data_IF_976837942631
#
_entry.id   IF_976837942631
#
_cell.length_a   1.000
_cell.length_b   1.000
_cell.length_c   1.000
_cell.angle_alpha   90.00
_cell.angle_beta   90.00
_cell.angle_gamma   90.00
#
_symmetry.space_group_name_H-M   'P 1'
#
loop_
_entity.id
_entity.type
_entity.pdbx_description
1 polymer ?
#
# COMPACT_ATOMS: atom_id res chain seq x y z
N UNK A 1 50.19 -15.21 61.46
CA UNK A 1 50.52 -14.57 60.38
C UNK A 1 50.32 -15.26 58.94
N UNK A 2 48.60 -15.38 59.37
CA UNK A 2 47.91 -15.76 57.78
C UNK A 2 46.66 -14.56 57.67
N UNK A 3 46.06 -13.91 58.25
CA UNK A 3 45.12 -13.06 58.11
C UNK A 3 45.06 -11.56 57.72
N UNK A 4 46.20 -11.13 57.08
CA UNK A 4 46.46 -9.83 56.98
C UNK A 4 46.26 -9.61 55.52
N UNK A 5 46.72 -10.59 54.96
CA UNK A 5 46.75 -10.59 53.18
C UNK A 5 45.62 -10.45 52.25
N UNK A 6 44.25 -10.71 53.32
CA UNK A 6 43.31 -11.05 52.56
C UNK A 6 42.32 -9.47 52.46
N UNK A 7 42.60 -8.77 52.93
CA UNK A 7 41.60 -7.61 53.13
C UNK A 7 42.61 -6.08 52.11
N UNK A 8 43.47 -6.38 51.21
CA UNK A 8 44.16 -5.67 50.49
C UNK A 8 43.58 -5.88 48.85
N UNK A 9 42.78 -6.93 48.81
CA UNK A 9 42.90 -7.54 47.23
C UNK A 9 40.92 -7.21 47.24
N UNK A 10 39.98 -7.15 48.55
CA UNK A 10 38.89 -6.46 48.33
C UNK A 10 38.66 -4.76 47.78
N UNK A 11 39.25 -4.05 47.60
CA UNK A 11 39.35 -2.90 47.58
C UNK A 11 39.67 -2.26 45.74
N UNK A 12 40.29 -3.42 45.48
CA UNK A 12 40.13 -3.19 43.88
C UNK A 12 38.84 -2.94 42.67
N UNK A 13 37.67 -3.70 43.17
CA UNK A 13 37.11 -3.32 42.26
C UNK A 13 35.99 -3.14 42.08
N UNK A 14 35.29 -2.11 43.28
CA UNK A 14 34.40 -1.53 43.39
C UNK A 14 35.09 -0.19 42.68
N UNK A 15 34.18 -0.46 41.33
CA UNK A 15 33.77 0.57 40.72
C UNK A 15 32.89 2.09 41.50
N UNK A 16 33.60 2.85 42.10
CA UNK A 16 32.70 3.46 42.85
C UNK A 16 31.91 4.19 42.38
N UNK A 17 30.43 3.93 41.29
CA UNK A 17 29.06 4.24 41.19
C UNK A 17 29.39 5.72 41.34
N UNK A 18 29.64 6.58 42.75
CA UNK A 18 29.44 7.67 43.09
C UNK A 18 30.64 8.49 42.26
N UNK A 19 31.89 7.89 42.42
CA UNK A 19 32.97 8.92 41.56
C UNK A 19 32.30 9.03 40.03
N UNK A 20 32.09 8.10 39.68
CA UNK A 20 31.43 7.81 38.00
C UNK A 20 30.24 8.73 38.21
N UNK A 21 29.29 9.05 39.05
CA UNK A 21 28.38 9.92 38.81
C UNK A 21 28.91 11.27 39.37
N UNK A 22 29.72 11.36 39.80
CA UNK A 22 30.32 12.68 40.67
C UNK A 22 31.15 13.20 39.07
N UNK A 23 31.96 12.48 38.30
CA UNK A 23 32.62 12.83 37.24
C UNK A 23 31.75 12.96 35.65
N UNK A 24 31.01 12.54 35.98
CA UNK A 24 29.95 12.56 35.02
C UNK A 24 29.32 14.10 35.25
N UNK A 25 28.60 13.96 36.20
CA UNK A 25 27.94 15.59 36.68
C UNK A 25 28.97 16.98 36.88
N UNK A 26 30.31 16.58 36.84
CA UNK A 26 31.39 17.55 36.58
C UNK A 26 31.53 17.72 35.26
N UNK A 27 32.25 16.82 34.40
CA UNK A 27 32.10 17.27 32.73
C UNK A 27 30.84 17.75 32.44
N UNK A 28 29.50 17.05 33.08
CA UNK A 28 28.14 17.78 32.28
C UNK A 28 28.06 19.40 32.48
N UNK A 29 28.78 19.64 33.54
CA UNK A 29 28.96 20.78 34.49
C UNK A 29 30.09 22.09 33.29
N UNK A 30 31.15 21.56 33.30
CA UNK A 30 32.46 21.99 32.70
C UNK A 30 32.30 22.53 31.20
N UNK A 31 31.49 21.54 30.63
CA UNK A 31 30.80 21.27 28.70
C UNK A 31 29.65 21.88 28.69
N UNK A 32 28.84 21.69 29.58
CA UNK A 32 27.35 21.45 29.25
C UNK A 32 27.33 23.00 28.20
N UNK A 33 27.60 24.10 28.58
CA UNK A 33 27.40 25.52 27.34
C UNK A 33 27.80 25.08 25.69
N UNK A 34 29.02 24.16 25.97
CA UNK A 34 28.94 23.37 24.34
C UNK A 34 28.45 23.02 24.13
N UNK A 35 28.02 21.68 25.12
CA UNK A 35 27.02 20.19 24.62
C UNK A 35 25.91 21.73 24.28
N UNK A 36 25.14 22.34 25.10
CA UNK A 36 23.95 22.81 24.58
C UNK A 36 24.28 24.06 23.23
N UNK A 37 24.67 24.28 23.00
CA UNK A 37 25.07 25.21 21.97
C UNK A 37 25.19 24.40 20.67
N UNK A 38 25.95 23.17 20.40
CA UNK A 38 25.99 22.47 19.69
C UNK A 38 24.44 21.81 19.47
N UNK A 39 23.48 21.30 20.75
CA UNK A 39 22.74 20.83 20.30
C UNK A 39 21.57 22.11 19.66
N UNK A 40 21.87 23.46 20.00
CA UNK A 40 20.94 24.56 19.25
C UNK A 40 21.09 24.75 18.04
N UNK A 41 22.61 24.52 17.59
CA UNK A 41 23.12 24.73 16.12
C UNK A 41 22.27 23.42 15.63
N UNK A 42 22.34 21.98 16.10
CA UNK A 42 21.56 20.77 15.63
C UNK A 42 20.44 21.37 15.15
N UNK A 43 19.71 21.89 16.17
CA UNK A 43 17.45 22.15 16.02
C UNK A 43 17.57 23.12 14.57
N UNK A 44 19.04 24.17 15.10
CA UNK A 44 18.62 24.99 13.75
C UNK A 44 18.99 24.49 11.95
N UNK A 45 19.59 23.51 12.38
CA UNK A 45 19.91 22.39 10.62
C UNK A 45 19.03 22.04 10.56
N UNK A 46 18.16 20.85 11.88
CA UNK A 46 16.81 20.20 11.68
C UNK A 46 15.67 21.04 11.23
N UNK A 47 16.04 22.36 11.28
CA UNK A 47 14.63 23.38 11.02
C UNK A 47 14.84 23.61 9.61
N UNK A 48 16.40 24.20 9.09
CA UNK A 48 16.36 24.25 7.60
C UNK A 48 16.74 23.18 6.88
N UNK A 49 16.82 21.83 7.55
CA UNK A 49 16.25 20.49 6.74
C UNK A 49 14.91 20.69 6.21
N UNK A 50 14.06 20.64 7.24
CA UNK A 50 12.40 20.39 7.16
C UNK A 50 11.98 21.74 6.13
N UNK A 51 12.63 22.77 5.71
CA UNK A 51 12.06 23.50 5.01
C UNK A 51 12.52 23.53 3.66
N UNK A 52 14.34 22.66 3.62
CA UNK A 52 14.37 22.76 2.01
C UNK A 52 13.53 21.54 1.59
N UNK A 53 13.29 20.36 2.35
CA UNK A 53 12.54 18.67 2.40
C UNK A 53 11.48 19.09 1.17
N UNK A 54 11.12 18.79 -0.03
CA UNK A 54 10.03 18.69 -0.72
C UNK A 54 8.62 17.73 0.34
N UNK A 55 7.44 18.89 0.28
CA UNK A 55 6.34 18.41 0.94
C UNK A 55 6.05 17.19 0.16
N UNK A 56 5.63 16.02 1.04
CA UNK A 56 4.71 14.83 0.09
C UNK A 56 3.77 14.29 1.10
N UNK A 57 2.88 13.94 0.25
CA UNK A 57 1.43 13.41 0.64
C UNK A 57 1.22 12.55 0.30
N UNK A 58 0.55 11.14 1.38
CA UNK A 58 0.20 10.09 1.04
C UNK A 58 -0.97 9.77 0.99
N UNK A 59 -1.84 9.11 0.18
CA UNK A 59 -3.13 9.15 -0.27
C UNK A 59 -3.31 7.72 -0.34
N UNK A 60 -4.41 6.80 -0.03
CA UNK A 60 -4.68 5.62 -0.62
C UNK A 60 -5.83 5.26 -1.33
N UNK A 61 -5.65 4.16 -2.21
CA UNK A 61 -6.66 3.62 -3.30
C UNK A 61 -7.26 2.35 -2.62
N UNK A 62 -8.20 1.88 -2.83
CA UNK A 62 -8.91 0.67 -2.25
C UNK A 62 -9.34 0.25 -4.04
N UNK A 63 -8.84 -1.06 -3.88
CA UNK A 63 -9.23 -1.71 -4.94
C UNK A 63 -9.55 -3.26 -5.02
N UNK A 64 -11.09 -3.82 -5.80
CA UNK A 64 -11.49 -4.96 -5.39
C UNK A 64 -10.87 -5.84 -7.12
N UNK A 65 -10.26 -6.89 -6.91
CA UNK A 65 -9.50 -7.95 -7.97
C UNK A 65 -10.64 -8.84 -8.41
N UNK A 66 -10.88 -9.24 -9.94
CA UNK A 66 -11.56 -9.97 -9.92
C UNK A 66 -10.89 -11.29 -11.15
N UNK A 67 -9.44 -10.66 -11.83
CA UNK A 67 -9.01 -11.32 -12.37
C UNK A 67 -7.94 -12.18 -12.12
N UNK A 68 -7.07 -11.66 -11.04
CA UNK A 68 -5.50 -12.18 -10.60
C UNK A 68 -6.09 -12.23 -9.33
N UNK A 69 -5.28 -12.94 -8.41
CA UNK A 69 -4.91 -12.50 -7.21
C UNK A 69 -4.68 -11.79 -6.69
N UNK A 70 -4.84 -11.01 -5.57
CA UNK A 70 -4.01 -10.11 -4.81
C UNK A 70 -2.54 -9.70 -4.98
N UNK A 71 -1.72 -11.12 -4.39
CA UNK A 71 -0.29 -11.35 -4.60
C UNK A 71 0.35 -10.96 -5.93
N UNK A 72 -0.21 -11.20 -7.18
CA UNK A 72 -0.26 -10.78 -8.72
C UNK A 72 -0.27 -9.34 -8.82
N UNK A 73 -1.75 -8.61 -8.22
CA UNK A 73 -1.44 -7.47 -8.34
C UNK A 73 -0.35 -6.47 -7.98
N UNK A 74 0.24 -6.81 -6.52
CA UNK A 74 1.02 -6.07 -5.78
C UNK A 74 1.92 -6.84 -5.89
N UNK A 75 2.98 -7.77 -6.55
CA UNK A 75 3.80 -7.46 -7.60
C UNK A 75 3.94 -6.86 -8.59
N UNK A 76 3.14 -7.00 -9.34
CA UNK A 76 2.73 -5.58 -10.57
C UNK A 76 3.27 -4.22 -10.09
N UNK A 77 2.82 -3.59 -9.23
CA UNK A 77 2.25 -2.44 -8.57
C UNK A 77 4.08 -2.15 -8.03
N UNK A 78 4.46 -2.80 -7.16
CA UNK A 78 5.93 -3.46 -6.55
C UNK A 78 7.04 -3.14 -7.68
N UNK A 79 6.49 -3.86 -9.23
CA UNK A 79 7.46 -3.78 -10.52
C UNK A 79 7.65 -2.15 -10.97
N UNK A 80 6.20 -1.18 -10.66
CA UNK A 80 5.90 -0.30 -11.71
C UNK A 80 7.01 0.57 -10.05
N UNK A 81 6.93 0.31 -8.84
CA UNK A 81 7.94 1.35 -7.95
C UNK A 81 9.45 1.34 -8.14
N UNK A 82 9.67 -0.04 -8.61
CA UNK A 82 11.24 -0.10 -9.23
C UNK A 82 11.47 0.85 -10.62
N UNK A 83 10.37 1.02 -11.07
CA UNK A 83 10.54 1.60 -12.36
C UNK A 83 10.66 2.97 -12.23
N UNK A 84 9.87 3.41 -11.20
CA UNK A 84 9.72 4.86 -10.39
C UNK A 84 11.39 5.21 -9.72
N UNK A 85 11.31 4.42 -8.86
CA UNK A 85 12.95 4.30 -8.53
C UNK A 85 13.76 5.05 -9.51
N UNK A 86 13.94 3.76 -10.03
CA UNK A 86 15.48 3.68 -11.10
C UNK A 86 14.98 5.19 -12.31
N UNK A 87 13.84 5.95 -12.55
CA UNK A 87 13.71 7.30 -13.20
C UNK A 87 12.83 6.88 -14.68
N UNK A 88 12.76 5.70 -14.52
CA UNK A 88 12.67 4.73 -15.97
C UNK A 88 10.88 5.39 -16.31
N UNK A 89 10.75 6.98 -16.14
CA UNK A 89 9.40 7.35 -16.09
C UNK A 89 8.37 7.11 -17.66
N UNK A 90 9.07 7.23 -18.56
CA UNK A 90 9.07 6.70 -20.15
C UNK A 90 8.23 5.45 -20.75
N UNK A 91 9.18 3.86 -19.65
CA UNK A 91 8.36 2.98 -19.35
C UNK A 91 7.01 3.09 -18.53
N UNK A 92 6.73 3.20 -17.80
CA UNK A 92 6.00 3.81 -16.90
C UNK A 92 4.70 4.41 -17.48
N UNK A 93 5.10 5.53 -18.00
CA UNK A 93 4.18 6.50 -18.85
C UNK A 93 3.25 5.79 -19.79
N UNK A 94 3.98 4.81 -20.14
CA UNK A 94 3.07 3.64 -21.60
C UNK A 94 2.36 2.54 -20.66
N UNK A 95 2.68 2.31 -19.90
CA UNK A 95 1.94 1.28 -18.96
C UNK A 95 0.39 1.71 -18.50
N UNK A 96 0.62 3.53 -17.95
CA UNK A 96 -0.57 4.51 -17.54
C UNK A 96 -1.17 5.14 -18.39
N UNK A 97 -0.43 5.31 -19.84
CA UNK A 97 -1.39 6.02 -20.70
C UNK A 97 -1.22 7.61 -20.06
N UNK A 98 -0.06 8.13 -19.64
CA UNK A 98 -0.10 9.33 -19.17
C UNK A 98 1.33 9.79 -19.48
N UNK A 99 1.43 12.00 -18.80
CA UNK A 99 2.67 12.05 -19.03
C UNK A 99 3.51 11.63 -18.36
N UNK A 100 4.71 11.76 -18.77
CA UNK A 100 5.83 11.47 -17.97
C UNK A 100 6.01 12.49 -16.62
N UNK A 101 5.72 13.61 -17.03
CA UNK A 101 6.03 14.76 -16.45
C UNK A 101 5.07 14.90 -15.06
N UNK A 102 4.27 13.80 -14.95
CA UNK A 102 2.89 13.69 -14.20
C UNK A 102 3.92 12.67 -13.17
N UNK A 103 4.39 12.08 -13.66
CA UNK A 103 5.32 11.04 -12.68
C UNK A 103 6.50 11.08 -12.00
N UNK A 104 6.93 12.30 -12.43
CA UNK A 104 8.18 13.32 -11.82
C UNK A 104 7.72 13.40 -10.51
N UNK A 105 6.44 13.84 -10.37
CA UNK A 105 5.62 14.26 -9.09
C UNK A 105 5.39 13.01 -8.11
N UNK A 106 5.36 12.08 -8.65
CA UNK A 106 5.12 10.62 -7.92
C UNK A 106 6.15 10.35 -6.93
N UNK A 107 6.58 9.99 -5.54
CA UNK A 107 7.89 9.99 -5.52
C UNK A 107 7.49 7.78 -5.31
N UNK A 108 6.71 7.65 -4.41
CA UNK A 108 6.81 6.17 -4.30
C UNK A 108 4.74 5.85 -4.54
N UNK A 109 4.87 4.12 -5.34
CA UNK A 109 3.42 3.08 -5.25
C UNK A 109 4.17 1.86 -4.46
N UNK A 110 2.99 1.91 -3.65
CA UNK A 110 2.94 0.69 -3.21
C UNK A 110 1.96 -0.14 -2.91
N UNK A 111 1.78 -1.29 -2.81
CA UNK A 111 1.04 -2.24 -2.43
C UNK A 111 0.48 -3.12 -1.81
N UNK A 112 -0.59 -3.16 -0.73
CA UNK A 112 -0.83 -4.60 0.33
C UNK A 112 -1.99 -5.06 0.62
N UNK A 113 -2.48 -6.07 0.92
CA UNK A 113 -3.15 -6.77 0.94
C UNK A 113 -4.14 -6.25 2.20
N UNK A 114 -5.50 -5.92 2.22
CA UNK A 114 -6.37 -5.08 3.10
C UNK A 114 -6.64 -6.82 3.94
N UNK A 115 -6.02 -6.23 5.18
CA UNK A 115 -6.51 -6.88 6.46
C UNK A 115 -7.49 -7.29 6.23
N UNK A 116 -7.46 -9.05 6.86
CA UNK A 116 -8.82 -9.52 7.29
C UNK A 116 -9.62 -8.62 8.23
N UNK A 117 -9.23 -7.92 8.99
CA UNK A 117 -10.01 -6.98 9.67
C UNK A 117 -11.48 -6.20 9.41
N UNK A 118 -10.80 -5.52 8.26
CA UNK A 118 -11.67 -4.56 7.86
C UNK A 118 -13.35 -5.03 6.86
N UNK A 119 -12.82 -5.94 6.31
CA UNK A 119 -13.92 -6.64 5.49
C UNK A 119 -14.01 -7.96 5.41
N UNK A 120 -15.00 -8.71 6.30
CA UNK A 120 -15.00 -10.06 6.71
C UNK A 120 -15.66 -10.63 5.29
N UNK A 121 -15.85 -10.25 4.26
CA UNK A 121 -16.98 -11.06 3.18
C UNK A 121 -16.24 -10.38 1.86
N UNK A 122 -14.97 -10.22 1.94
CA UNK A 122 -14.25 -10.17 0.50
C UNK A 122 -12.43 -10.08 0.34
N UNK A 123 -12.34 -11.67 0.11
CA UNK A 123 -10.67 -11.53 0.29
C UNK A 123 -10.24 -11.26 -0.73
N UNK A 124 -10.63 -10.76 -1.94
CA UNK A 124 -9.94 -10.24 -2.92
C UNK A 124 -9.51 -8.54 -3.10
N UNK A 125 -9.96 -7.94 -1.98
CA UNK A 125 -9.37 -6.51 -1.59
C UNK A 125 -8.21 -6.24 -1.74
N UNK A 126 -7.38 -5.00 -2.33
CA UNK A 126 -5.89 -4.83 -1.91
C UNK A 126 -5.99 -3.22 -1.80
N UNK A 127 -4.95 -2.58 -1.22
CA UNK A 127 -4.94 -1.30 -1.25
C UNK A 127 -3.09 -0.93 -1.73
N UNK A 128 -3.82 0.77 -2.78
CA UNK A 128 -2.29 1.01 -3.30
C UNK A 128 -2.22 2.25 -2.47
N UNK A 129 -1.10 2.49 -1.57
CA UNK A 129 -0.99 3.85 -1.19
C UNK A 129 0.15 4.27 -1.97
N UNK A 130 0.20 5.76 -2.49
CA UNK A 130 1.14 6.33 -2.64
C UNK A 130 1.42 7.73 -2.19
N UNK A 131 2.55 8.05 -2.43
CA UNK A 131 3.72 9.37 -1.89
C UNK A 131 3.63 10.04 -2.98
N UNK A 132 2.99 11.18 -3.26
CA UNK A 132 3.00 12.28 -4.32
C UNK A 132 3.91 13.77 -4.00
N UNK A 133 4.24 14.61 -4.50
CA UNK A 133 4.75 15.76 -4.26
C UNK A 133 3.08 16.82 -4.11
N UNK A 134 2.36 16.65 -5.24
CA UNK A 134 1.28 17.49 -5.65
C UNK A 134 0.27 16.37 -5.57
N UNK A 135 -0.57 16.46 -5.30
CA UNK A 135 -2.41 15.91 -4.77
C UNK A 135 -3.11 16.39 -5.99
N UNK A 136 -2.40 17.40 -6.53
CA UNK A 136 -3.39 17.31 -8.12
C UNK A 136 -3.11 16.28 -9.62
N UNK A 137 -2.28 15.44 -9.34
CA UNK A 137 -1.64 14.25 -9.87
C UNK A 137 -2.72 13.44 -9.36
N UNK A 138 -2.94 13.36 -8.29
CA UNK A 138 -3.74 11.76 -8.17
C UNK A 138 -4.74 11.11 -8.87
N UNK A 139 -5.84 11.96 -9.55
CA UNK A 139 -6.71 11.76 -10.16
C UNK A 139 -6.39 11.43 -11.52
N UNK A 140 -5.02 11.63 -12.47
CA UNK A 140 -4.67 11.14 -13.09
C UNK A 140 -3.88 9.77 -13.16
N UNK A 141 -2.73 9.84 -12.05
CA UNK A 141 -2.40 8.50 -11.23
C UNK A 141 -3.38 7.65 -11.25
N UNK A 142 -4.51 7.82 -10.66
CA UNK A 142 -5.74 6.95 -10.11
C UNK A 142 -6.39 6.44 -11.53
N UNK A 143 -6.60 6.92 -12.76
CA UNK A 143 -6.67 6.54 -13.80
C UNK A 143 -5.41 5.73 -14.65
N UNK A 144 -4.25 5.94 -14.78
CA UNK A 144 -3.02 5.66 -15.14
C UNK A 144 -2.80 3.97 -14.30
N UNK A 145 -3.09 4.09 -13.07
CA UNK A 145 -2.70 2.40 -11.86
C UNK A 145 -4.04 1.72 -12.95
N UNK A 146 -5.23 2.18 -12.57
CA UNK A 146 -6.44 0.95 -13.66
C UNK A 146 -6.22 0.75 -14.79
N UNK A 147 -6.25 2.10 -15.47
CA UNK A 147 -5.40 1.88 -17.11
C UNK A 147 -4.31 0.32 -17.12
N UNK A 148 -2.87 0.57 -16.64
CA UNK A 148 -2.13 -0.21 -16.20
C UNK A 148 -2.67 -1.66 -15.96
N UNK A 149 -3.32 -2.11 -15.06
CA UNK A 149 -3.93 -2.93 -14.10
C UNK A 149 -4.79 -3.70 -15.46
N UNK A 150 -5.32 -3.04 -16.13
CA UNK A 150 -6.08 -3.23 -17.69
C UNK A 150 -5.82 -4.01 -18.38
N UNK A 151 -4.65 -3.27 -18.93
CA UNK A 151 -4.12 -3.34 -20.27
C UNK A 151 -2.94 -3.77 -20.00
N UNK A 152 -2.11 -4.29 -19.08
CA UNK A 152 -0.97 -4.87 -19.07
C UNK A 152 -1.31 -6.73 -20.57
N UNK A 153 -0.45 -6.89 -20.80
CA UNK A 153 -0.65 -7.92 -21.85
C UNK A 153 -1.19 -9.15 -21.44
N UNK A 154 -1.04 -9.39 -20.49
CA UNK A 154 -1.38 -11.18 -19.72
C UNK A 154 -2.98 -10.84 -19.96
N UNK A 155 -2.91 -9.72 -18.73
CA UNK A 155 -4.17 -9.08 -18.12
C UNK A 155 -5.68 -8.79 -18.86
N UNK A 156 -4.44 -8.08 -20.43
CA UNK A 156 -5.79 -8.04 -21.57
C UNK A 156 -6.28 -9.30 -22.34
N UNK A 157 -5.30 -10.14 -22.34
CA UNK A 157 -5.64 -11.85 -23.17
C UNK A 157 -6.76 -11.97 -22.05
N UNK A 158 -6.41 -12.47 -20.67
CA UNK A 158 -7.06 -12.89 -19.92
C UNK A 158 -8.96 -12.30 -20.19
N UNK A 159 -8.51 -11.22 -20.03
CA UNK A 159 -9.80 -10.18 -19.94
C UNK A 159 -10.54 -10.56 -21.13
N UNK A 160 -10.13 -10.31 -21.87
CA UNK A 160 -10.62 -10.57 -23.39
C UNK A 160 -11.43 -12.19 -23.45
N UNK A 161 -10.82 -13.05 -23.28
CA UNK A 161 -11.10 -14.29 -23.12
C UNK A 161 -12.31 -14.53 -22.00
N UNK A 162 -12.34 -13.69 -21.15
CA UNK A 162 -13.44 -13.89 -20.32
C UNK A 162 -14.79 -13.43 -20.41
N UNK A 163 -14.38 -12.14 -21.52
CA UNK A 163 -15.48 -11.76 -22.25
C UNK A 163 -16.31 -12.30 -22.93
N UNK A 164 -15.23 -12.85 -24.44
CA UNK A 164 -15.12 -13.67 -24.89
C UNK A 164 -16.42 -14.85 -24.63
N UNK A 165 -16.07 -15.58 -23.61
CA UNK A 165 -16.54 -16.87 -23.20
C UNK A 165 -18.11 -16.64 -21.97
N UNK A 166 -18.30 -15.38 -21.36
CA UNK A 166 -19.42 -14.97 -20.95
C UNK A 166 -20.30 -14.78 -21.97
N UNK A 167 -20.06 -13.79 -23.44
CA UNK A 167 -20.67 -13.95 -24.60
C UNK A 167 -21.10 -14.97 -25.04
N UNK A 168 -20.17 -16.15 -25.31
CA UNK A 168 -21.13 -17.33 -25.74
C UNK A 168 -21.54 -18.23 -24.80
N UNK A 169 -21.34 -18.01 -23.67
CA UNK A 169 -22.53 -18.05 -22.59
C UNK A 169 -24.19 -17.45 -22.68
N UNK A 170 -23.56 -16.45 -22.90
CA UNK A 170 -25.02 -15.67 -22.99
C UNK A 170 -25.64 -15.74 -24.18
N UNK A 171 -25.29 -15.75 -25.45
CA UNK A 171 -25.96 -16.17 -27.00
C UNK A 171 -26.21 -17.97 -26.65
N UNK A 172 -25.40 -18.93 -26.18
CA UNK A 172 -26.31 -20.58 -25.75
C UNK A 172 -27.22 -20.23 -25.10
N UNK A 173 -27.65 -19.30 -23.85
CA UNK A 173 -28.71 -19.55 -22.99
C UNK A 173 -29.77 -19.22 -23.50
N UNK A 174 -29.67 -18.07 -24.63
CA UNK A 174 -30.68 -16.99 -25.58
C UNK A 174 -31.20 -18.24 -26.26
N UNK A 175 -30.29 -19.03 -26.60
CA UNK A 175 -30.72 -19.42 -27.70
C UNK A 175 -31.74 -21.24 -27.23
N UNK A 176 -31.21 -21.36 -26.25
CA UNK A 176 -31.92 -22.24 -25.21
C UNK A 176 -33.53 -21.68 -24.90
N UNK A 177 -33.47 -20.64 -23.98
CA UNK A 177 -34.89 -20.31 -23.91
C UNK A 177 -35.62 -20.24 -24.96
N UNK A 178 -35.08 -19.44 -26.51
CA UNK A 178 -35.78 -19.30 -27.58
C UNK A 178 -36.62 -20.51 -27.65
N UNK A 179 -35.55 -21.67 -27.86
CA UNK A 179 -36.42 -23.54 -27.83
C UNK A 179 -37.24 -23.60 -27.03
N UNK A 180 -36.97 -23.50 -25.89
CA UNK A 180 -37.79 -24.32 -25.01
C UNK A 180 -39.33 -23.60 -24.94
N UNK A 181 -39.24 -21.84 -25.54
CA UNK A 181 -40.78 -21.24 -25.46
C UNK A 181 -41.05 -21.54 -26.78
N UNK A 182 -40.39 -21.78 -27.87
CA UNK A 182 -41.03 -22.66 -29.22
C UNK A 182 -41.62 -24.13 -28.58
N UNK A 183 -41.45 -24.88 -28.02
CA UNK A 183 -41.81 -26.03 -27.89
C UNK A 183 -42.75 -26.10 -26.58
N UNK A 184 -43.03 -25.25 -25.42
CA UNK A 184 -44.05 -24.59 -25.08
C UNK A 184 -45.35 -24.62 -25.83
N UNK A 185 -45.31 -23.49 -26.82
CA UNK A 185 -46.16 -22.82 -27.28
C UNK A 185 -46.77 -24.53 -28.70
N UNK A 186 -45.71 -25.17 -29.01
CA UNK A 186 -46.45 -26.48 -29.73
C UNK A 186 -47.22 -27.37 -29.12
N UNK A 187 -46.68 -27.19 -27.89
CA UNK A 187 -47.06 -28.26 -26.80
C UNK A 187 -48.65 -27.23 -26.47
N UNK A 188 -48.87 -26.40 -26.09
CA UNK A 188 -50.44 -25.14 -25.81
C UNK A 188 -50.84 -25.28 -27.20
N UNK A 189 -50.47 -25.41 -28.28
CA UNK A 189 -51.82 -25.31 -29.65
C UNK A 189 -51.91 -26.90 -29.84
N UNK A 190 -51.15 -27.82 -29.30
CA UNK A 190 -51.71 -29.47 -29.44
C UNK A 190 -52.98 -29.75 -28.09
N UNK A 191 -52.37 -28.90 -27.05
CA UNK A 191 -53.55 -29.33 -26.12
C UNK A 191 -55.30 -28.50 -26.76
N UNK A 192 -54.60 -27.18 -27.01
CA UNK A 192 -55.81 -26.48 -27.76
C UNK A 192 -56.69 -27.42 -28.99
N UNK A 193 -55.96 -28.28 -29.56
CA UNK A 193 -56.68 -29.20 -31.10
C UNK A 193 -56.98 -30.00 -30.39
N UNK A 194 -56.67 -30.67 -29.17
CA UNK A 194 -56.77 -31.99 -28.65
C UNK A 194 -56.99 -32.03 -27.17
N UNK A 195 -58.87 -32.71 -27.10
CA UNK A 195 -59.00 -32.42 -25.49
C UNK A 195 -58.88 -33.52 -24.75
N UNK A 196 -57.98 -34.49 -25.26
CA UNK A 196 -58.34 -36.18 -24.66
C UNK A 196 -56.99 -36.44 -23.52
N UNK A 197 -56.11 -35.35 -23.77
CA UNK A 197 -54.75 -35.77 -23.05
C UNK A 197 -54.15 -34.79 -21.89
N UNK A 198 -55.48 -33.94 -21.58
CA UNK A 198 -54.84 -32.40 -20.57
C UNK A 198 -53.37 -33.12 -19.35
N UNK A 199 -53.85 -33.94 -18.29
CA UNK A 199 -52.88 -33.72 -17.87
C UNK A 199 -51.47 -34.20 -17.91
N UNK A 200 -51.32 -35.00 -18.81
CA UNK A 200 -49.69 -35.14 -18.95
C UNK A 200 -49.18 -33.82 -19.66
N UNK A 201 -49.54 -33.20 -20.44
CA UNK A 201 -49.29 -31.96 -20.98
C UNK A 201 -49.13 -30.69 -20.22
N UNK A 202 -50.21 -30.54 -18.97
CA UNK A 202 -49.72 -29.69 -18.26
C UNK A 202 -48.86 -30.02 -17.21
N UNK A 203 -48.16 -31.20 -17.19
CA UNK A 203 -47.11 -31.62 -16.28
C UNK A 203 -45.78 -31.10 -17.18
N UNK A 204 -45.34 -31.62 -18.21
CA UNK A 204 -44.67 -30.95 -19.23
C UNK A 204 -44.26 -29.48 -19.97
N UNK A 205 -45.26 -28.67 -19.89
CA UNK A 205 -45.56 -27.20 -19.51
C UNK A 205 -45.18 -26.68 -18.30
N UNK A 206 -45.44 -27.43 -17.27
CA UNK A 206 -44.75 -26.93 -15.95
C UNK A 206 -43.22 -27.36 -15.80
N UNK A 207 -42.70 -28.41 -16.19
CA UNK A 207 -41.20 -28.79 -16.19
C UNK A 207 -40.51 -27.91 -17.01
N UNK A 208 -41.15 -26.81 -17.97
CA UNK A 208 -40.45 -26.56 -19.51
C UNK A 208 -40.48 -24.89 -19.32
N UNK A 209 -41.56 -24.73 -17.95
CA UNK A 209 -41.24 -23.03 -17.57
C UNK A 209 -40.20 -23.48 -16.27
N UNK A 210 -40.54 -24.42 -15.54
CA UNK A 210 -39.40 -24.02 -14.50
C UNK A 210 -37.81 -24.31 -14.97
N UNK A 211 -37.48 -24.88 -16.03
CA UNK A 211 -36.29 -24.62 -16.82
C UNK A 211 -36.19 -23.54 -17.08
N UNK A 212 -36.96 -23.21 -17.95
CA UNK A 212 -36.25 -21.15 -18.38
C UNK A 212 -36.80 -20.55 -17.73
N UNK A 213 -36.95 -20.40 -16.16
CA UNK A 213 -36.82 -19.70 -15.17
C UNK A 213 -35.54 -19.96 -14.75
N UNK A 214 -34.94 -21.23 -14.50
CA UNK A 214 -33.37 -21.57 -14.59
C UNK A 214 -32.28 -20.79 -15.06
N UNK A 215 -32.86 -20.81 -16.65
CA UNK A 215 -32.41 -20.26 -17.62
C UNK A 215 -32.35 -18.78 -17.45
N UNK A 216 -33.21 -18.35 -17.30
CA UNK A 216 -33.19 -17.00 -17.16
C UNK A 216 -32.35 -16.50 -15.96
N UNK A 217 -32.46 -17.23 -14.79
CA UNK A 217 -31.52 -16.54 -13.94
C UNK A 217 -30.42 -16.96 -13.92
N UNK A 218 -29.64 -17.94 -14.62
CA UNK A 218 -28.42 -17.98 -15.55
C UNK A 218 -28.14 -16.58 -16.28
N UNK A 219 -28.68 -16.29 -16.83
CA UNK A 219 -28.69 -15.38 -18.16
C UNK A 219 -28.20 -14.71 -17.17
N UNK A 220 -29.17 -14.11 -16.39
CA UNK A 220 -28.84 -12.80 -15.25
C UNK A 220 -27.80 -12.48 -15.08
N UNK A 221 -27.37 -13.92 -14.31
CA UNK A 221 -26.17 -13.79 -13.72
C UNK A 221 -24.95 -13.59 -14.73
N UNK A 222 -25.05 -14.22 -15.99
CA UNK A 222 -23.88 -14.11 -16.91
C UNK A 222 -23.60 -12.64 -17.33
N UNK A 223 -24.87 -12.01 -17.44
CA UNK A 223 -25.26 -10.46 -17.58
C UNK A 223 -24.38 -9.83 -16.53
N UNK A 224 -24.91 -9.91 -15.97
CA UNK A 224 -24.16 -9.11 -14.63
C UNK A 224 -22.54 -9.48 -14.39
N UNK A 225 -22.41 -10.71 -14.68
CA UNK A 225 -20.68 -11.56 -14.65
C UNK A 225 -19.80 -10.54 -15.72
N UNK A 226 -20.73 -10.06 -17.13
CA UNK A 226 -19.83 -9.70 -18.82
C UNK A 226 -20.31 -8.22 -17.88
N UNK A 227 -21.26 -7.51 -17.34
CA UNK A 227 -21.17 -6.05 -17.10
C UNK A 227 -19.83 -5.39 -16.31
N UNK A 228 -20.07 -6.12 -15.11
CA UNK A 228 -18.69 -5.97 -14.29
C UNK A 228 -16.96 -6.52 -14.10
N UNK A 229 -17.28 -7.38 -15.13
CA UNK A 229 -15.88 -7.91 -16.25
C UNK A 229 -15.08 -7.12 -16.18
N UNK A 230 -14.27 -6.55 -15.20
CA UNK A 230 -12.99 -5.81 -15.81
C UNK A 230 -11.81 -6.26 -14.74
N UNK A 231 -10.75 -5.74 -14.82
CA UNK A 231 -9.01 -6.35 -14.22
C UNK A 231 -9.81 -6.00 -12.41
N UNK A 232 -9.81 -4.85 -12.56
CA UNK A 232 -10.19 -4.25 -11.03
C UNK A 232 -10.83 -3.38 -11.07
N UNK A 233 -11.93 -3.19 -9.84
CA UNK A 233 -12.99 -2.27 -9.53
C UNK A 233 -12.28 -1.41 -8.22
N UNK A 234 -12.95 0.29 -8.70
CA UNK A 234 -12.20 1.13 -7.47
C UNK A 234 -13.52 0.94 -6.40
N UNK A 235 -13.14 0.81 -5.32
CA UNK A 235 -13.85 0.70 -4.05
C UNK A 235 -13.92 2.14 -3.50
N UNK A 236 -12.48 2.69 -3.20
CA UNK A 236 -12.53 3.98 -2.86
C UNK A 236 -11.42 4.83 -3.90
N UNK A 237 -11.15 6.23 -4.18
CA UNK A 237 -10.54 6.67 -5.03
C UNK A 237 -9.50 7.27 -3.40
N UNK A 238 -8.65 7.79 -4.52
CA UNK A 238 -7.44 8.77 -3.53
C UNK A 238 -7.85 9.74 -2.84
N UNK A 239 -8.07 10.04 -1.53
CA UNK A 239 -8.31 10.73 -1.22
C UNK A 239 -7.20 12.19 -0.92
N UNK A 240 -7.32 13.44 -1.28
CA UNK A 240 -6.52 14.88 -1.57
C UNK A 240 -6.65 15.33 -0.15
N UNK A 241 -5.61 14.84 0.56
CA UNK A 241 -5.57 15.54 1.80
C UNK A 241 -4.92 16.60 1.98
N UNK A 242 -5.10 17.81 2.48
CA UNK A 242 -4.25 18.76 2.74
C UNK A 242 -2.77 18.95 3.68
N UNK A 243 -2.99 18.54 4.33
CA UNK A 243 -1.27 18.40 5.38
C UNK A 243 -0.26 17.39 5.01
N UNK A 244 0.83 17.92 4.60
CA UNK A 244 1.73 16.75 4.06
C UNK A 244 2.00 15.55 5.33
N UNK A 245 2.47 15.16 4.53
CA UNK A 245 2.53 13.47 5.77
C UNK A 245 4.06 13.81 5.99
N UNK A 246 4.71 14.05 5.31
CA UNK A 246 6.48 14.44 5.33
C UNK A 246 6.71 15.21 4.85
N UNK A 247 8.01 16.50 5.21
CA UNK A 247 8.41 16.04 6.52
C UNK A 247 7.48 16.81 7.44
N UNK A 248 7.78 15.71 8.70
CA UNK A 248 7.13 15.86 9.99
C UNK A 248 7.90 17.20 10.82
N UNK A 249 7.85 18.88 11.63
CA UNK A 249 8.22 19.88 11.48
C UNK A 249 9.41 18.86 13.08
N UNK A 250 8.38 18.27 14.05
CA UNK A 250 9.26 17.71 15.19
C UNK A 250 9.85 16.85 15.07
N UNK A 251 10.11 15.32 14.11
CA UNK A 251 10.52 14.88 13.62
C UNK A 251 12.13 15.05 12.95
N UNK A 252 12.13 16.47 12.21
CA UNK A 252 13.08 16.94 11.55
C UNK A 252 14.28 18.00 12.84
N UNK A 253 12.80 18.44 13.88
CA UNK A 253 14.04 19.10 15.23
C UNK A 253 14.16 18.11 15.97
N UNK A 254 13.86 17.12 16.21
CA UNK A 254 14.45 15.91 17.43
C UNK A 254 15.57 14.99 16.67
N UNK A 255 15.41 14.90 15.52
CA UNK A 255 16.76 14.40 14.45
C UNK A 255 17.75 15.32 14.74
N UNK A 256 17.92 16.68 14.04
CA UNK A 256 18.68 17.79 14.61
C UNK A 256 19.00 18.10 15.88
N UNK A 257 17.97 17.78 16.82
CA UNK A 257 18.87 17.75 18.15
C UNK A 257 19.77 16.79 18.52
N UNK A 258 19.40 15.40 18.43
CA UNK A 258 20.02 14.36 18.58
C UNK A 258 21.51 14.36 17.78
N UNK A 259 21.43 14.47 16.47
CA UNK A 259 22.69 15.06 15.77
C UNK A 259 23.68 16.02 16.49
N UNK A 260 23.03 16.86 16.96
CA UNK A 260 23.75 18.40 17.59
C UNK A 260 24.34 17.63 19.34
N UNK A 261 23.65 17.15 19.54
CA UNK A 261 23.70 16.46 20.84
C UNK A 261 24.78 15.48 20.79
N UNK A 262 24.75 14.52 19.59
CA UNK A 262 26.10 13.98 20.05
C UNK A 262 27.36 14.54 19.78
N UNK A 263 27.34 15.64 18.56
CA UNK A 263 28.75 16.03 18.24
C UNK A 263 28.95 17.21 19.16
N UNK A 264 28.24 17.76 20.05
CA UNK A 264 28.54 18.12 21.13
C UNK A 264 29.64 17.74 22.09
N UNK A 265 28.95 16.20 22.39
CA UNK A 265 29.17 15.57 23.38
C UNK A 265 31.12 14.66 22.99
N UNK A 266 31.05 14.54 21.75
CA UNK A 266 32.33 14.10 20.99
C UNK A 266 33.14 15.44 21.14
N UNK A 267 32.77 16.81 20.70
CA UNK A 267 33.28 17.73 21.53
C UNK A 267 33.87 18.02 22.52
N UNK A 268 33.37 17.71 23.43
CA UNK A 268 33.20 18.01 24.72
C UNK A 268 34.18 17.07 25.39
N UNK A 269 34.22 15.81 24.73
CA UNK A 269 35.36 14.61 25.27
C UNK A 269 36.74 14.64 24.42
N UNK A 270 36.83 15.30 23.27
CA UNK A 270 38.33 16.07 22.83
C UNK A 270 38.84 17.06 23.50
N UNK A 271 37.80 17.79 23.99
CA UNK A 271 38.42 19.44 24.51
C UNK A 271 39.11 19.22 25.99
N UNK A 272 38.29 17.98 26.63
CA UNK A 272 38.66 17.35 27.95
C UNK A 272 39.85 16.44 28.24
N UNK A 273 40.30 15.77 26.97
CA UNK A 273 41.25 15.07 27.00
C UNK A 273 42.52 15.88 26.10
N UNK A 274 42.02 16.77 25.15
CA UNK A 274 43.54 18.16 24.84
C UNK A 274 43.91 18.64 26.06
N UNK A 275 42.92 19.46 27.04
CA UNK A 275 43.13 19.97 28.13
C UNK A 275 43.75 19.16 28.98
N UNK A 276 43.96 17.75 29.25
CA UNK A 276 44.61 16.81 30.21
C UNK A 276 46.22 16.73 29.57
N UNK A 277 45.98 16.54 28.44
CA UNK A 277 47.52 15.78 27.46
C UNK A 277 48.43 17.19 27.93
N UNK A 278 47.64 18.53 27.96
CA UNK A 278 48.42 19.92 28.01
C UNK A 278 48.62 20.06 29.21
N UNK A 279 48.11 19.63 30.47
CA UNK A 279 48.86 19.76 31.74
C UNK A 279 49.64 18.61 32.01
N UNK A 280 49.67 17.53 31.53
CA UNK A 280 50.48 16.52 31.64
C UNK A 280 51.63 16.33 31.15
N UNK A 281 52.07 17.55 30.26
CA UNK A 281 53.51 18.24 29.40
C UNK A 281 54.41 19.13 29.99
N UNK A 282 53.81 20.06 31.23
CA UNK A 282 53.86 20.98 31.84
C UNK A 282 54.92 20.27 33.09
N UNK A 283 54.48 19.02 33.42
CA UNK A 283 54.99 18.57 34.30
C UNK A 283 56.45 17.69 33.90
#
# INVERSE_FOLDING_TARGET
MAEESNDLESKRDDLDLITLVEKIISFCSSYGRLIATSSIAGILLGALLFLITPKQYSSTLLLHSFTLTNTEYINIIENWNELLKKGEYDALSKDFDCDPQMLKKVSKISASEIQKLYIQNNPNGFMVEVLVKDTGVLDELQKGIVHGLENGGYLKEKLNSKKANLTQLIEKVKSEIIKLDSTKKNIENSINNNTKSSSSFIIDISNITGQMMTLNEKLIGYEEDLRFTSAVQVLHDFAKFKNPESPKLFKSLLLGFIAGFVIGYFLAIYKYVKSRMARASIK
#
